data_IF_165318500415
#
_entry.id   IF_165318500415
#
_cell.length_a   1.000
_cell.length_b   1.000
_cell.length_c   1.000
_cell.angle_alpha   90.00
_cell.angle_beta   90.00
_cell.angle_gamma   90.00
#
_symmetry.space_group_name_H-M   'P 1'
#
loop_
_entity.id
_entity.type
_entity.pdbx_description
1 polymer ?
#
# COMPACT_ATOMS: atom_id res chain seq x y z
N UNK A 1 -14.46 -8.99 -9.51
CA UNK A 1 -14.36 -7.53 -8.73
C UNK A 1 -13.74 -6.74 -8.99
N UNK A 2 -13.97 -5.47 -8.68
CA UNK A 2 -13.45 -4.15 -8.50
C UNK A 2 -13.34 -3.68 -7.18
N UNK A 3 -12.21 -2.78 -7.15
CA UNK A 3 -11.67 -2.11 -5.80
C UNK A 3 -11.53 -0.65 -6.27
N UNK A 4 -11.61 0.34 -4.98
CA UNK A 4 -11.01 1.21 -5.46
C UNK A 4 -10.18 1.44 -3.75
N UNK A 5 -9.44 3.06 -4.16
CA UNK A 5 -8.75 3.28 -2.56
C UNK A 5 -9.48 4.45 -1.58
N UNK A 6 -9.77 4.06 -0.48
CA UNK A 6 -9.88 5.54 0.43
C UNK A 6 -8.85 5.66 1.03
N UNK A 7 -8.78 7.07 0.81
CA UNK A 7 -7.75 7.74 1.31
C UNK A 7 -7.45 7.71 3.28
N UNK A 8 -6.87 7.26 3.55
CA UNK A 8 -6.74 8.16 5.64
C UNK A 8 -6.48 9.05 5.60
N UNK A 9 -7.54 10.12 6.14
CA UNK A 9 -6.70 11.06 6.83
C UNK A 9 -6.15 10.90 8.18
N UNK A 10 -5.54 12.66 8.60
CA UNK A 10 -4.45 12.30 9.91
C UNK A 10 -5.11 11.64 11.03
N UNK A 11 -6.34 11.75 11.02
CA UNK A 11 -7.12 11.75 12.47
C UNK A 11 -7.11 10.04 12.22
N UNK A 12 -7.40 9.42 11.28
CA UNK A 12 -7.94 7.83 11.16
C UNK A 12 -6.57 7.17 11.63
N UNK A 13 -5.54 7.93 10.86
CA UNK A 13 -4.23 7.42 10.83
C UNK A 13 -3.98 7.21 12.78
N UNK A 14 -4.24 8.64 13.13
CA UNK A 14 -4.11 8.15 14.75
C UNK A 14 -4.46 7.36 15.69
N UNK A 15 -6.03 7.31 15.01
CA UNK A 15 -6.68 6.48 15.68
C UNK A 15 -5.80 4.50 15.24
N UNK A 16 -5.29 4.73 14.24
CA UNK A 16 -4.98 3.20 13.91
C UNK A 16 -3.95 3.19 14.63
N UNK A 17 -2.92 4.23 14.65
CA UNK A 17 -1.48 4.62 15.12
C UNK A 17 -2.03 3.68 17.16
N UNK A 18 -3.24 4.04 17.21
CA UNK A 18 -3.42 3.68 18.80
C UNK A 18 -4.19 2.12 19.24
N UNK A 19 -4.57 1.56 17.50
CA UNK A 19 -4.76 0.56 17.22
C UNK A 19 -6.38 0.09 17.64
N UNK A 20 -6.81 1.39 17.23
CA UNK A 20 -8.30 1.72 17.10
C UNK A 20 -9.09 2.09 15.73
N UNK A 21 -10.33 1.29 15.94
CA UNK A 21 -10.69 1.78 14.68
C UNK A 21 -11.13 2.97 13.95
N UNK A 22 -10.84 3.95 13.56
CA UNK A 22 -11.71 5.19 12.93
C UNK A 22 -12.79 5.20 12.78
N UNK A 23 -13.72 6.36 13.26
CA UNK A 23 -14.91 6.11 13.43
C UNK A 23 -16.18 6.02 12.19
N UNK A 24 -16.77 4.92 12.40
CA UNK A 24 -17.20 4.09 11.27
C UNK A 24 -16.99 3.13 10.59
N UNK A 25 -15.53 2.91 10.92
CA UNK A 25 -14.93 1.74 9.91
C UNK A 25 -15.07 0.08 10.40
N UNK A 26 -15.46 0.32 11.63
CA UNK A 26 -15.38 -0.90 12.11
C UNK A 26 -16.51 -2.02 11.81
N UNK A 27 -17.53 -1.65 11.58
CA UNK A 27 -18.93 -1.88 10.64
C UNK A 27 -18.71 -2.33 9.20
N UNK A 28 -17.70 -1.62 8.26
CA UNK A 28 -17.23 -2.05 7.21
C UNK A 28 -15.90 -2.73 7.21
N UNK A 29 -15.24 -3.17 8.26
CA UNK A 29 -14.26 -3.63 7.88
C UNK A 29 -14.39 -5.52 7.97
N UNK A 30 -13.73 -6.30 6.84
CA UNK A 30 -13.65 -7.24 7.46
C UNK A 30 -12.60 -7.54 8.02
N UNK A 31 -12.53 -8.94 8.51
CA UNK A 31 -11.23 -9.33 10.05
C UNK A 31 -9.87 -8.95 9.15
N UNK A 32 -8.91 -8.53 10.19
CA UNK A 32 -7.45 -8.47 9.88
C UNK A 32 -7.28 -7.43 8.64
N UNK A 33 -8.24 -6.76 8.01
CA UNK A 33 -8.42 -5.73 6.74
C UNK A 33 -7.24 -4.25 7.18
N UNK A 34 -7.57 -3.56 8.63
CA UNK A 34 -6.71 -2.46 8.69
C UNK A 34 -4.89 -2.93 8.81
N UNK A 35 -4.72 -1.67 8.69
CA UNK A 35 -3.12 -1.73 8.57
C UNK A 35 -2.52 -1.58 9.72
N UNK A 36 -1.04 -2.09 10.35
CA UNK A 36 -0.85 -2.10 11.52
C UNK A 36 -0.55 -1.15 11.92
N UNK A 37 -0.45 -0.49 13.48
CA UNK A 37 0.24 0.38 14.19
C UNK A 37 1.37 1.12 13.61
N UNK A 38 2.56 0.44 13.37
CA UNK A 38 3.49 0.86 13.28
C UNK A 38 3.31 1.38 11.73
N UNK A 39 2.46 0.95 10.44
CA UNK A 39 2.27 1.36 9.18
C UNK A 39 1.57 2.80 9.47
N UNK A 40 0.60 3.23 10.54
CA UNK A 40 -0.13 3.81 10.36
C UNK A 40 0.88 5.41 10.75
N UNK A 41 1.62 5.01 11.76
CA UNK A 41 3.02 5.58 12.54
C UNK A 41 4.02 6.21 11.58
N UNK A 42 4.20 4.92 10.66
CA UNK A 42 4.75 5.47 9.35
C UNK A 42 4.14 6.46 8.43
N UNK A 43 2.88 6.22 8.45
CA UNK A 43 2.76 7.24 7.72
C UNK A 43 2.44 8.58 7.83
N UNK A 44 2.52 9.04 9.11
CA UNK A 44 2.30 10.09 10.20
C UNK A 44 3.53 10.93 10.02
N UNK A 45 4.55 10.37 10.52
CA UNK A 45 5.86 10.52 10.05
C UNK A 45 6.16 10.88 8.90
N UNK A 46 5.82 10.44 7.69
CA UNK A 46 5.45 11.19 6.34
C UNK A 46 4.82 11.90 5.75
N UNK A 47 3.60 12.69 6.17
CA UNK A 47 2.71 13.53 6.41
C UNK A 47 3.98 14.65 7.31
N UNK A 48 3.92 14.70 8.32
CA UNK A 48 4.55 15.55 9.45
C UNK A 48 5.83 15.88 8.72
N UNK A 49 6.72 15.48 7.75
CA UNK A 49 8.02 16.07 7.25
C UNK A 49 7.55 16.20 5.53
N UNK A 50 6.71 16.33 5.27
CA UNK A 50 6.25 16.69 3.80
C UNK A 50 6.37 18.39 4.05
N UNK A 51 7.09 19.11 3.11
CA UNK A 51 6.77 20.50 2.80
C UNK A 51 5.84 21.32 2.08
N UNK A 52 4.90 20.04 0.98
CA UNK A 52 3.90 20.37 0.57
C UNK A 52 2.36 20.06 1.20
N UNK A 53 1.28 20.48 1.42
CA UNK A 53 0.24 20.54 1.53
C UNK A 53 0.08 18.88 1.68
N UNK A 54 -0.72 18.18 2.10
CA UNK A 54 -0.41 16.46 2.71
C UNK A 54 -1.21 15.74 1.34
N UNK A 55 -0.80 14.71 0.45
CA UNK A 55 -0.93 13.86 -0.07
C UNK A 55 -1.84 12.89 0.53
N UNK A 56 -2.52 12.53 0.67
CA UNK A 56 -2.38 11.36 1.09
C UNK A 56 -2.07 10.10 0.77
N UNK A 57 -1.08 9.72 1.78
CA UNK A 57 -0.02 8.45 1.61
C UNK A 57 -0.55 6.60 1.83
N UNK A 58 -1.89 6.80 2.75
CA UNK A 58 -1.92 5.54 2.98
C UNK A 58 -3.82 5.38 2.68
N UNK A 59 -3.37 4.05 1.96
CA UNK A 59 -5.63 3.72 1.91
C UNK A 59 -6.18 2.81 2.42
N UNK A 60 -7.28 2.78 2.60
CA UNK A 60 -8.26 1.36 2.22
C UNK A 60 -8.27 0.56 1.32
N UNK A 61 -8.22 -0.66 0.85
CA UNK A 61 -8.36 -1.15 0.02
C UNK A 61 -10.34 -1.24 -0.40
N UNK A 62 -11.12 -1.40 -0.77
CA UNK A 62 -12.51 -0.89 -0.69
C UNK A 62 -12.61 -1.72 -1.97
N UNK A 63 -13.63 -3.05 -1.55
CA UNK A 63 -14.18 -4.04 -2.33
C UNK A 63 -15.46 -2.99 -2.76
N UNK A 64 -16.40 -2.62 -4.07
CA UNK A 64 -16.66 -2.17 -4.18
C UNK A 64 -18.34 -2.61 -4.32
N UNK A 65 -18.44 -4.14 -4.33
CA UNK A 65 -19.47 -4.92 -5.10
C UNK A 65 -20.05 -5.14 -2.94
N UNK A 66 -19.55 -4.74 -2.75
CA UNK A 66 -20.12 -4.47 -1.03
C UNK A 66 -19.59 -3.32 0.23
N UNK A 67 -19.12 -2.66 -0.55
CA UNK A 67 -18.48 -1.56 0.21
C UNK A 67 -17.67 -2.10 1.44
N UNK A 68 -17.12 -3.10 1.58
CA UNK A 68 -15.73 -3.44 2.34
C UNK A 68 -14.60 -3.13 2.38
N UNK A 69 -14.07 -2.74 3.57
CA UNK A 69 -12.50 -2.86 3.59
C UNK A 69 -12.46 -4.04 3.47
N UNK A 70 -11.24 -4.43 2.66
CA UNK A 70 -10.96 -5.54 2.62
C UNK A 70 -9.32 -5.88 2.45
N UNK A 71 -8.32 -4.70 2.79
CA UNK A 71 -7.14 -4.25 3.09
C UNK A 71 -6.51 -2.79 2.89
N UNK A 72 -5.25 -2.81 3.41
CA UNK A 72 -4.49 -1.43 3.26
C UNK A 72 -3.47 -1.56 2.30
N UNK A 73 -3.20 -0.39 1.99
CA UNK A 73 -2.06 -0.03 1.25
C UNK A 73 -1.46 1.51 1.16
N UNK A 74 -0.37 1.89 0.49
CA UNK A 74 0.49 2.96 0.74
C UNK A 74 2.10 2.98 0.32
N UNK A 75 2.30 4.50 0.47
CA UNK A 75 3.52 4.83 0.27
C UNK A 75 4.72 4.56 1.88
N UNK A 76 5.91 3.84 1.77
CA UNK A 76 6.80 3.76 2.51
C UNK A 76 7.99 4.96 2.45
N UNK A 77 7.63 5.79 1.51
CA UNK A 77 8.76 6.90 1.48
C UNK A 77 7.98 7.76 0.55
N UNK A 78 8.69 9.17 0.67
CA UNK A 78 8.14 10.32 0.47
C UNK A 78 7.59 10.04 -1.04
N UNK A 79 6.13 10.84 -1.28
CA UNK A 79 5.68 10.99 -2.91
C UNK A 79 6.50 12.54 -3.02
N UNK A 80 6.78 12.27 -4.75
CA UNK A 80 7.20 13.37 -5.39
C UNK A 80 8.78 12.35 -5.43
N UNK A 81 9.35 12.02 -4.74
CA UNK A 81 10.71 11.22 -4.93
C UNK A 81 11.03 10.85 -6.46
N UNK A 82 12.09 10.56 -6.77
CA UNK A 82 12.29 9.83 -8.55
C UNK A 82 11.68 8.39 -8.28
N UNK A 83 12.12 7.80 -7.03
CA UNK A 83 11.90 6.23 -6.59
C UNK A 83 10.89 6.07 -5.12
N UNK A 84 10.06 5.79 -5.64
CA UNK A 84 9.08 5.70 -3.88
C UNK A 84 8.50 4.04 -3.60
N UNK A 85 8.86 4.01 -2.52
CA UNK A 85 8.34 2.49 -1.94
C UNK A 85 6.78 1.83 -1.75
N UNK A 86 6.21 1.03 -1.96
CA UNK A 86 4.96 0.52 -2.01
C UNK A 86 4.66 -0.27 -0.96
N UNK A 87 3.75 -0.92 0.26
CA UNK A 87 3.45 -1.49 0.75
C UNK A 87 1.98 -1.82 0.68
N UNK A 88 1.38 -2.98 0.54
CA UNK A 88 0.21 -3.38 0.95
C UNK A 88 -0.06 -5.23 1.61
N UNK A 89 -1.64 -5.21 2.18
CA UNK A 89 -2.22 -6.10 2.81
C UNK A 89 -3.71 -6.46 2.11
N UNK A 90 -3.70 -7.66 2.18
CA UNK A 90 -5.44 -7.72 1.94
C UNK A 90 -5.63 -8.99 3.16
N UNK A 91 -6.39 -8.94 3.80
CA UNK A 91 -7.47 -9.68 4.39
C UNK A 91 -7.40 -11.01 4.07
N UNK A 92 -7.02 -12.31 5.39
CA UNK A 92 -7.39 -13.98 4.86
C UNK A 92 -8.28 -14.00 3.80
N UNK A 93 -9.40 -13.62 4.15
CA UNK A 93 -11.23 -14.01 3.22
C UNK A 93 -10.60 -12.90 2.42
N UNK A 94 -10.03 -12.19 1.53
CA UNK A 94 -10.59 -11.92 0.72
C UNK A 94 -9.37 -11.52 -0.03
N UNK A 95 -8.11 -12.80 0.08
CA UNK A 95 -6.87 -12.48 -1.32
C UNK A 95 -7.62 -13.85 -1.96
N UNK A 96 -6.81 -13.49 -3.37
CA UNK A 96 -7.03 -13.65 -4.52
C UNK A 96 -8.49 -13.73 -5.33
N UNK A 97 -8.66 -12.32 -5.27
CA UNK A 97 -9.59 -11.47 -5.67
C UNK A 97 -9.05 -10.76 -6.78
N UNK A 98 -8.12 -10.29 -6.79
CA UNK A 98 -7.12 -9.47 -7.44
C UNK A 98 -6.74 -8.30 -6.56
N UNK A 99 -7.65 -7.58 -5.76
CA UNK A 99 -7.23 -6.28 -4.46
C UNK A 99 -6.15 -5.78 -4.90
N UNK A 100 -4.79 -6.84 -4.56
CA UNK A 100 -3.45 -6.15 -4.29
C UNK A 100 -3.01 -5.78 -5.82
N UNK A 101 -3.18 -6.77 -6.39
CA UNK A 101 -3.14 -6.35 -8.05
C UNK A 101 -3.38 -4.89 -8.24
N UNK A 102 -5.04 -4.56 -7.94
CA UNK A 102 -5.47 -3.32 -8.55
C UNK A 102 -5.30 -2.16 -7.62
N UNK A 103 -4.61 -2.86 -6.07
CA UNK A 103 -4.20 -1.50 -4.98
C UNK A 103 -2.88 -1.10 -5.81
N UNK A 104 -1.88 -1.69 -6.18
CA UNK A 104 -0.49 -1.39 -6.47
C UNK A 104 -0.50 -0.59 -8.03
N UNK A 105 -1.75 -1.06 -8.62
CA UNK A 105 -1.69 0.30 -10.15
C UNK A 105 -2.47 1.30 -9.69
N UNK A 106 -3.40 1.25 -8.75
CA UNK A 106 -3.86 2.63 -8.34
C UNK A 106 -2.84 3.34 -7.46
N UNK A 107 -2.02 3.32 -7.07
CA UNK A 107 -0.95 3.57 -5.91
C UNK A 107 0.13 4.10 -7.28
N UNK A 108 0.24 3.36 -8.39
CA UNK A 108 1.00 4.13 -8.89
C UNK A 108 0.71 4.89 -9.86
N UNK A 109 -0.35 4.93 -10.38
CA UNK A 109 -0.96 6.12 -11.17
C UNK A 109 -0.74 7.51 -10.14
N UNK A 110 -1.39 7.39 -8.52
CA UNK A 110 -0.88 8.48 -7.50
C UNK A 110 0.43 8.76 -7.66
N UNK A 111 1.42 7.83 -7.99
CA UNK A 111 2.86 7.93 -7.57
C UNK A 111 3.41 9.14 -8.98
N UNK A 112 3.21 8.01 -10.02
CA UNK A 112 3.56 9.13 -11.47
C UNK A 112 2.71 10.35 -11.54
N UNK A 113 1.67 10.72 -10.99
CA UNK A 113 0.86 11.96 -11.39
C UNK A 113 1.51 12.82 -10.26
N UNK A 114 2.80 12.55 -8.95
CA UNK A 114 2.94 13.25 -8.25
C UNK A 114 4.25 13.61 -8.43
N UNK A 115 4.83 13.17 -9.88
CA UNK A 115 6.05 13.34 -10.23
C UNK A 115 7.12 12.35 -9.69
N UNK A 116 7.02 11.12 -9.16
CA UNK A 116 7.96 9.97 -9.40
C UNK A 116 8.02 9.31 -10.74
N UNK A 117 8.99 8.71 -11.03
CA UNK A 117 9.34 7.99 -11.96
C UNK A 117 9.22 6.53 -12.09
N UNK A 118 9.29 5.92 -10.59
CA UNK A 118 9.97 4.52 -10.70
C UNK A 118 8.68 3.92 -9.14
N UNK A 119 8.11 3.14 -9.58
CA UNK A 119 7.35 2.62 -7.79
C UNK A 119 8.28 1.19 -7.41
N UNK A 120 8.43 0.76 -6.35
CA UNK A 120 9.17 -0.06 -5.90
C UNK A 120 8.51 -0.52 -4.94
N UNK A 121 8.24 -2.17 -5.33
CA UNK A 121 8.18 -3.38 -4.47
C UNK A 121 8.90 -4.14 -3.50
N UNK A 122 9.13 -4.60 -2.72
CA UNK A 122 9.67 -5.13 -2.04
C UNK A 122 9.33 -6.79 -1.47
N UNK A 123 9.37 -7.64 -2.24
CA UNK A 123 8.54 -9.38 -1.95
C UNK A 123 9.92 -10.32 -1.34
N UNK A 124 9.65 -10.99 -0.55
CA UNK A 124 10.05 -12.18 -0.28
C UNK A 124 10.09 -13.10 -1.27
N UNK A 125 11.35 -14.24 -1.10
CA UNK A 125 11.71 -14.92 -2.68
C UNK A 125 10.55 -16.34 -2.67
N UNK A 126 9.75 -15.99 -0.93
CA UNK A 126 9.13 -17.52 -0.41
C UNK A 126 7.34 -16.92 -0.56
N UNK A 127 7.50 -15.25 -1.00
CA UNK A 127 6.33 -14.86 -0.70
C UNK A 127 5.12 -15.24 -2.09
N UNK A 128 4.92 -15.95 -2.78
CA UNK A 128 4.29 -17.05 -3.81
C UNK A 128 3.28 -15.82 -4.71
N UNK A 129 2.38 -15.76 -3.54
CA UNK A 129 1.58 -14.95 -3.85
C UNK A 129 2.02 -13.10 -3.92
N UNK A 130 2.83 -12.92 -3.32
CA UNK A 130 3.47 -11.32 -3.93
C UNK A 130 3.44 -11.22 -4.75
N UNK A 131 4.35 -12.76 -5.27
CA UNK A 131 5.52 -11.96 -6.64
C UNK A 131 4.37 -12.37 -7.66
N UNK A 132 3.22 -12.86 -7.53
CA UNK A 132 2.30 -13.05 -8.26
C UNK A 132 1.48 -11.63 -8.63
N UNK A 133 1.68 -11.03 -7.50
CA UNK A 133 0.63 -9.80 -7.39
C UNK A 133 1.49 -8.74 -7.95
N UNK A 134 2.65 -8.36 -7.81
CA UNK A 134 3.52 -7.37 -8.57
C UNK A 134 3.99 -8.07 -10.24
N UNK A 135 3.90 -9.07 -10.31
CA UNK A 135 4.01 -9.69 -11.80
C UNK A 135 2.79 -9.30 -12.43
N UNK A 136 1.73 -9.50 -12.14
CA UNK A 136 0.60 -9.23 -12.71
C UNK A 136 -0.06 -7.73 -12.84
N UNK A 137 0.53 -6.61 -11.58
CA UNK A 137 0.61 -5.35 -11.88
C UNK A 137 1.92 -5.00 -12.60
N UNK A 138 2.32 -5.64 -13.87
CA UNK A 138 3.58 -5.17 -14.67
C UNK A 138 4.62 -4.65 -13.88
N UNK A 139 4.88 -4.83 -12.60
CA UNK A 139 6.38 -4.59 -12.42
C UNK A 139 7.49 -5.95 -12.70
N UNK A 140 8.34 -5.55 -13.08
CA UNK A 140 9.74 -6.55 -13.16
C UNK A 140 10.77 -6.51 -12.18
N UNK A 141 10.90 -7.53 -12.32
CA UNK A 141 12.55 -7.25 -10.76
C UNK A 141 13.54 -7.10 -11.17
N UNK A 142 14.22 -6.71 -11.01
CA UNK A 142 15.58 -5.32 -10.99
C UNK A 142 16.37 -6.28 -10.11
N UNK A 143 16.53 -6.59 -8.98
CA UNK A 143 17.36 -7.07 -8.17
C UNK A 143 17.00 -7.56 -6.70
N UNK A 144 18.29 -7.86 -5.52
CA UNK A 144 17.84 -8.19 -4.14
C UNK A 144 18.48 -7.44 -3.56
N UNK A 145 18.03 -7.75 -2.46
CA UNK A 145 18.93 -7.07 -1.08
C UNK A 145 18.45 -7.88 0.09
N UNK A 146 20.01 -7.67 0.94
CA UNK A 146 19.48 -8.72 2.56
C UNK A 146 18.87 -7.23 3.41
N UNK A 147 17.53 -7.61 4.23
CA UNK A 147 16.89 -6.57 4.92
C UNK A 147 17.47 -7.53 6.45
N UNK A 148 17.54 -6.11 7.22
CA UNK A 148 17.76 -6.49 8.69
C UNK A 148 17.00 -7.78 9.23
N UNK A 149 15.70 -7.39 8.80
CA UNK A 149 14.11 -8.09 10.07
C UNK A 149 14.00 -8.42 8.95
N UNK A 150 13.92 -9.01 7.84
CA UNK A 150 13.30 -9.72 6.53
C UNK A 150 14.04 -10.64 6.00
N UNK A 151 15.20 -10.41 6.30
CA UNK A 151 16.43 -11.39 5.41
C UNK A 151 16.21 -11.12 3.80
N UNK A 152 16.27 -11.93 2.95
CA UNK A 152 16.61 -12.10 1.85
C UNK A 152 14.96 -11.19 1.31
N UNK A 153 14.99 -10.02 0.20
CA UNK A 153 13.61 -9.62 -0.36
C UNK A 153 14.45 -9.44 -2.32
N UNK A 154 13.36 -9.80 -2.15
CA UNK A 154 13.74 -9.22 -4.33
C UNK A 154 13.03 -7.61 -4.58
N UNK A 155 13.45 -6.91 -5.32
CA UNK A 155 12.95 -5.99 -5.61
C UNK A 155 12.61 -6.06 -7.41
N UNK A 156 11.19 -5.01 -7.08
CA UNK A 156 10.33 -5.03 -8.35
C UNK A 156 9.97 -3.61 -8.76
N UNK A 157 10.07 -3.14 -10.03
CA UNK A 157 9.80 -1.67 -10.25
C UNK A 157 8.85 -1.63 -11.30
N UNK A 158 7.85 -0.79 -11.47
CA UNK A 158 7.23 -0.19 -12.11
C UNK A 158 7.48 1.25 -12.97
N UNK A 159 7.95 1.87 -13.82
CA UNK A 159 8.55 2.42 -14.30
C UNK A 159 7.57 3.24 -15.11
N UNK A 160 7.55 4.91 -14.92
CA UNK A 160 6.32 5.91 -15.57
C UNK A 160 6.59 5.58 -17.19
N UNK A 161 5.56 5.69 -17.96
CA UNK A 161 5.29 5.79 -19.61
C UNK A 161 5.95 3.99 -20.22
N UNK A 162 5.80 3.54 -19.20
CA UNK A 162 5.62 1.92 -19.71
C UNK A 162 4.32 1.36 -20.26
#
# INVERSE_FOLDING_TARGET
MRFSLHPLSTSDLKALEASQFPEGFSGRAVPDSMPPAFVASRALQLEAAAEAPPVPTSYLIVRLEDSRFVGACGFKTGLGERRVEVGYGVAPSAQGQGAATTALKLLAEVAFSSGSTEVLAEVAPDNIASLRVVQKAGFVLVGERRDEDDGLVTQWVLRSGA
#
